data_IF_293446656850
#
_entry.id   IF_293446656850
#
_cell.length_a   1.000
_cell.length_b   1.000
_cell.length_c   1.000
_cell.angle_alpha   90.00
_cell.angle_beta   90.00
_cell.angle_gamma   90.00
#
_symmetry.space_group_name_H-M   'P 1'
#
loop_
_entity.id
_entity.type
_entity.pdbx_description
1 polymer ?
#
# COMPACT_ATOMS: atom_id res chain seq x y z
N UNK A 1 -11.00 24.01 5.47
CA UNK A 1 -11.26 23.37 4.89
C UNK A 1 -10.83 22.55 3.64
N UNK A 2 -11.01 21.35 3.00
CA UNK A 2 -10.88 20.79 1.98
C UNK A 2 -10.64 21.44 1.19
N UNK A 3 -11.60 21.88 0.61
CA UNK A 3 -12.29 23.13 -0.35
C UNK A 3 -11.05 24.32 -0.54
N UNK A 4 -10.97 25.12 0.89
CA UNK A 4 -9.86 26.26 0.84
C UNK A 4 -8.34 25.21 0.41
N UNK A 5 -7.81 24.00 0.67
CA UNK A 5 -6.63 23.68 0.09
C UNK A 5 -6.44 23.35 -1.02
N UNK A 6 -7.44 23.07 -1.91
CA UNK A 6 -8.05 22.84 -3.22
C UNK A 6 -7.42 24.47 -4.19
N UNK A 7 -8.22 25.44 -3.46
CA UNK A 7 -8.13 26.52 -3.75
C UNK A 7 -6.93 27.37 -4.15
N UNK A 8 -5.63 27.03 -2.84
CA UNK A 8 -4.79 27.21 -2.36
C UNK A 8 -3.86 27.02 -3.43
N UNK A 9 -4.05 26.21 -3.92
CA UNK A 9 -3.24 25.01 -4.74
C UNK A 9 -1.44 24.47 -4.00
N UNK A 10 -0.70 23.76 -5.43
CA UNK A 10 0.66 23.36 -4.61
C UNK A 10 0.26 22.11 -4.35
N UNK A 11 -0.79 21.03 -4.29
CA UNK A 11 -0.69 19.74 -4.43
C UNK A 11 -0.81 19.41 -5.76
N UNK A 12 -0.02 17.87 -5.65
CA UNK A 12 -0.18 17.67 -6.98
C UNK A 12 -1.56 16.46 -6.84
N UNK A 13 -1.12 16.14 -8.45
CA UNK A 13 -2.98 15.57 -9.37
C UNK A 13 -3.17 14.21 -8.00
N UNK A 14 -2.00 13.81 -7.80
CA UNK A 14 -2.17 12.38 -7.22
C UNK A 14 -2.75 12.31 -5.53
N UNK A 15 -2.27 13.73 -5.02
CA UNK A 15 -2.80 13.64 -3.33
C UNK A 15 -4.59 14.35 -3.67
N UNK A 16 -4.81 15.31 -4.67
CA UNK A 16 -5.80 15.53 -4.68
C UNK A 16 -7.05 14.81 -4.96
N UNK A 17 -6.64 13.53 -5.70
CA UNK A 17 -7.18 12.31 -6.28
C UNK A 17 -7.85 11.74 -5.19
N UNK A 18 -6.00 11.46 -4.29
CA UNK A 18 -6.69 10.14 -2.98
C UNK A 18 -7.43 11.18 -1.83
N UNK A 19 -7.40 11.66 -1.50
CA UNK A 19 -8.11 12.61 -0.95
C UNK A 19 -9.98 12.83 -1.06
N UNK A 20 -10.03 13.34 -2.33
CA UNK A 20 -11.51 13.39 -2.93
C UNK A 20 -11.79 11.33 -2.94
N UNK A 21 -11.20 10.49 -3.27
CA UNK A 21 -11.39 9.18 -3.02
C UNK A 21 -11.74 8.49 -1.81
N UNK A 22 -10.79 9.40 -1.01
CA UNK A 22 -10.93 8.74 0.69
C UNK A 22 -12.85 9.67 1.48
N UNK A 23 -12.62 10.67 0.67
CA UNK A 23 -13.63 11.05 1.25
C UNK A 23 -15.31 10.63 0.98
N UNK A 24 -15.19 10.62 -0.12
CA UNK A 24 -16.31 9.91 -1.24
C UNK A 24 -16.57 8.51 -0.67
N UNK A 25 -15.76 7.68 0.17
CA UNK A 25 -15.26 6.41 0.35
C UNK A 25 -17.10 5.82 1.49
N UNK A 26 -17.51 4.70 1.47
CA UNK A 26 -18.79 4.39 1.94
C UNK A 26 -19.57 5.24 1.75
N UNK A 27 -19.93 6.22 0.92
CA UNK A 27 -21.09 7.22 0.86
C UNK A 27 -21.54 6.70 -0.90
N UNK A 28 -22.88 7.04 -1.07
CA UNK A 28 -23.46 6.59 -2.31
C UNK A 28 -23.14 7.50 -3.78
N UNK A 29 -21.95 8.12 -3.78
CA UNK A 29 -21.18 8.82 -4.83
C UNK A 29 -20.39 7.90 -5.58
N UNK A 30 -19.92 6.24 -4.72
CA UNK A 30 -19.48 5.34 -5.23
C UNK A 30 -20.38 4.35 -5.81
N UNK A 31 -21.93 4.43 -5.91
CA UNK A 31 -22.29 3.23 -6.08
C UNK A 31 -22.77 2.37 -4.54
N UNK A 32 -24.28 1.82 -4.90
CA UNK A 32 -24.88 1.45 -3.76
C UNK A 32 -25.26 -0.23 -4.06
N UNK A 33 -25.05 -1.03 -2.99
CA UNK A 33 -25.92 -2.38 -3.32
C UNK A 33 -27.11 -2.18 -2.74
N UNK A 34 -28.35 -2.58 -3.52
CA UNK A 34 -29.10 -3.33 -2.23
C UNK A 34 -29.81 -4.71 -2.46
N UNK A 35 -30.10 -4.71 -1.17
CA UNK A 35 -30.07 -6.64 -0.77
C UNK A 35 -31.76 -6.45 -0.12
N UNK A 36 -32.44 -7.24 -0.52
CA UNK A 36 -33.50 -7.31 -0.45
C UNK A 36 -33.86 -8.74 0.22
N UNK A 37 -34.56 -9.06 1.20
CA UNK A 37 -34.86 -10.80 1.05
C UNK A 37 -35.83 -11.55 0.00
N UNK A 38 -35.65 -12.77 0.10
CA UNK A 38 -36.04 -13.53 -1.14
C UNK A 38 -37.79 -13.86 -1.07
N UNK A 39 -38.22 -13.17 0.38
CA UNK A 39 -39.77 -13.33 0.75
C UNK A 39 -40.01 -12.29 0.45
N UNK A 40 -41.20 -11.86 -0.69
CA UNK A 40 -41.88 -10.81 -0.67
C UNK A 40 -42.73 -9.94 0.39
N UNK A 41 -43.09 -10.48 1.26
CA UNK A 41 -43.87 -10.09 2.58
C UNK A 41 -42.94 -9.65 3.62
N UNK A 42 -41.35 -9.61 3.29
CA UNK A 42 -40.73 -9.02 4.27
C UNK A 42 -39.80 -7.53 3.76
N UNK A 43 -40.44 -6.58 4.56
CA UNK A 43 -39.53 -5.57 4.00
C UNK A 43 -38.68 -5.28 4.57
N UNK A 44 -37.56 -5.82 4.86
CA UNK A 44 -36.36 -5.64 5.53
C UNK A 44 -35.37 -5.58 4.03
N UNK A 45 -34.56 -4.19 3.99
CA UNK A 45 -33.88 -3.61 2.98
C UNK A 45 -33.04 -3.45 3.72
N UNK A 46 -31.40 -3.66 3.11
CA UNK A 46 -30.32 -3.27 3.23
C UNK A 46 -29.28 -2.17 2.20
N UNK A 47 -28.90 -1.43 2.06
CA UNK A 47 -28.09 -0.54 1.21
C UNK A 47 -26.55 -0.59 1.88
N UNK A 48 -25.64 -0.93 0.44
CA UNK A 48 -24.28 -1.16 1.04
C UNK A 48 -23.21 -0.19 0.16
N UNK A 49 -23.06 0.92 0.63
CA UNK A 49 -22.16 1.51 -0.62
C UNK A 49 -20.76 0.89 -0.86
N UNK A 50 -20.68 0.87 -1.97
CA UNK A 50 -19.16 1.00 -2.71
C UNK A 50 -17.59 1.40 -1.60
N UNK A 51 -17.09 1.06 -1.29
CA UNK A 51 -15.71 1.44 -0.92
C UNK A 51 -14.53 2.11 -2.08
N UNK A 52 -13.51 2.76 -1.37
CA UNK A 52 -12.88 3.62 -2.40
C UNK A 52 -11.67 2.79 -2.85
N UNK A 53 -11.20 1.50 -2.15
CA UNK A 53 -9.95 1.39 -2.31
C UNK A 53 -8.89 1.75 -2.80
N UNK A 54 -9.01 3.03 -1.80
CA UNK A 54 -7.76 4.17 -1.73
C UNK A 54 -6.90 3.59 -0.59
N UNK A 55 -5.37 3.43 -1.12
CA UNK A 55 -4.28 3.34 0.20
C UNK A 55 -4.85 4.20 1.48
N UNK A 56 -4.76 5.59 1.15
CA UNK A 56 -4.62 6.88 1.68
C UNK A 56 -6.15 6.68 3.04
N UNK A 57 -7.00 6.01 2.29
CA UNK A 57 -8.30 6.08 2.92
C UNK A 57 -8.40 4.74 4.55
N UNK A 58 -8.39 5.27 5.61
CA UNK A 58 -8.29 5.05 6.93
C UNK A 58 -8.95 3.30 6.92
N UNK A 59 -10.22 3.51 6.39
CA UNK A 59 -10.92 2.00 6.26
C UNK A 59 -10.32 0.98 5.21
N UNK A 60 -10.05 1.31 4.30
CA UNK A 60 -9.45 1.01 3.11
C UNK A 60 -8.23 0.42 3.00
N UNK A 61 -7.45 1.06 3.37
CA UNK A 61 -6.00 1.18 3.28
C UNK A 61 -5.64 -0.11 4.64
N UNK A 62 -6.18 0.29 5.53
CA UNK A 62 -6.00 -0.65 6.69
C UNK A 62 -6.43 -1.98 6.57
N UNK A 63 -7.87 -2.36 5.85
CA UNK A 63 -8.18 -3.66 5.48
C UNK A 63 -7.22 -4.41 4.50
N UNK A 64 -6.64 -3.58 2.95
CA UNK A 64 -5.72 -3.74 2.21
C UNK A 64 -4.10 -4.32 3.02
N UNK A 65 -3.56 -3.38 3.97
CA UNK A 65 -2.75 -3.44 4.55
C UNK A 65 -2.72 -4.70 5.36
N UNK A 66 -4.03 -5.16 5.85
CA UNK A 66 -4.24 -6.33 6.62
C UNK A 66 -3.68 -7.72 6.22
N UNK A 67 -4.69 -7.55 4.71
CA UNK A 67 -4.39 -8.67 3.95
C UNK A 67 -2.78 -8.53 3.46
N UNK A 68 -2.53 -7.95 3.08
CA UNK A 68 -1.10 -7.90 2.51
C UNK A 68 -0.04 -8.80 3.54
N UNK A 69 -0.11 -7.59 4.52
CA UNK A 69 0.72 -9.20 6.48
C UNK A 69 0.33 -10.31 6.47
N UNK A 70 -1.14 -10.60 6.14
CA UNK A 70 -1.40 -11.90 5.90
C UNK A 70 -0.72 -12.60 5.17
N UNK A 71 -1.09 -12.33 3.71
CA UNK A 71 0.14 -12.50 2.49
C UNK A 71 1.66 -12.84 3.15
N UNK A 72 2.06 -11.98 3.59
CA UNK A 72 3.81 -11.92 3.59
C UNK A 72 3.76 -13.00 4.81
N UNK A 73 2.94 -13.13 5.96
CA UNK A 73 3.14 -14.02 7.16
C UNK A 73 3.12 -15.45 6.46
N UNK A 74 2.27 -15.72 5.68
CA UNK A 74 2.24 -16.88 4.86
C UNK A 74 3.10 -17.16 3.75
N UNK A 75 4.23 -16.35 3.77
CA UNK A 75 5.64 -16.39 2.56
C UNK A 75 6.70 -16.44 3.72
N UNK A 76 6.80 -16.11 4.62
CA UNK A 76 7.54 -16.09 5.60
C UNK A 76 8.10 -18.16 5.71
N UNK A 77 9.83 -18.76 5.93
CA UNK A 77 9.87 -20.01 6.18
C UNK A 77 9.18 -19.81 7.53
N UNK A 78 8.85 -21.65 7.94
CA UNK A 78 9.06 -21.65 9.50
C UNK A 78 10.39 -22.60 10.11
N UNK A 79 10.82 -20.82 10.54
CA UNK A 79 12.22 -21.22 10.99
C UNK A 79 12.55 -20.00 11.56
N UNK A 80 14.08 -19.90 12.82
CA UNK A 80 13.82 -18.56 13.44
C UNK A 80 14.55 -17.68 12.21
N UNK A 81 14.12 -16.29 11.58
CA UNK A 81 14.55 -15.60 10.43
C UNK A 81 14.64 -14.39 10.86
N UNK A 82 15.90 -13.40 10.12
CA UNK A 82 15.86 -11.83 10.46
C UNK A 82 15.46 -10.90 9.65
N UNK A 83 14.94 -9.94 9.75
CA UNK A 83 14.72 -8.98 9.07
C UNK A 83 15.56 -7.68 8.50
N UNK A 84 16.55 -7.62 7.67
CA UNK A 84 17.68 -6.76 7.36
C UNK A 84 17.19 -5.82 6.42
N UNK A 85 17.13 -4.74 7.15
CA UNK A 85 17.10 -3.40 6.19
C UNK A 85 17.86 -2.58 5.88
N UNK A 86 18.39 -2.01 4.27
CA UNK A 86 19.26 -1.29 4.07
C UNK A 86 19.12 -0.28 3.75
N UNK A 87 20.11 1.09 4.64
CA UNK A 87 20.12 2.25 4.37
C UNK A 87 20.66 2.88 3.33
N UNK A 88 20.09 3.59 2.68
CA UNK A 88 20.69 4.52 1.48
C UNK A 88 21.81 5.52 1.96
N UNK A 89 22.78 5.61 2.02
CA UNK A 89 23.51 6.67 2.33
C UNK A 89 23.21 7.97 1.83
N UNK A 90 23.35 8.83 2.35
CA UNK A 90 22.96 10.12 2.22
C UNK A 90 23.83 11.14 0.61
N UNK A 91 24.74 10.53 0.76
CA UNK A 91 25.60 10.84 -0.39
C UNK A 91 25.77 10.59 -1.59
N UNK A 92 24.32 9.13 -1.51
CA UNK A 92 23.68 8.93 -2.69
C UNK A 92 22.24 9.40 -3.58
N UNK A 93 21.76 10.26 -2.48
CA UNK A 93 20.42 10.88 -2.54
C UNK A 93 20.18 11.52 -3.88
N UNK A 94 21.12 12.27 -3.98
CA UNK A 94 21.23 13.03 -4.80
C UNK A 94 21.03 12.43 -6.48
N UNK A 95 21.81 11.24 -6.85
CA UNK A 95 21.47 10.17 -7.79
C UNK A 95 20.82 9.96 -7.86
N UNK A 96 19.86 9.19 -6.76
CA UNK A 96 18.80 8.66 -6.99
C UNK A 96 17.11 9.60 -7.16
N UNK A 97 17.36 10.56 -6.38
CA UNK A 97 16.20 12.11 -6.73
C UNK A 97 16.35 12.57 -7.92
N UNK A 98 17.85 12.45 -8.52
CA UNK A 98 17.51 12.48 -10.31
C UNK A 98 17.32 11.29 -11.42
N UNK A 99 17.46 10.34 -10.76
CA UNK A 99 17.63 9.23 -11.57
C UNK A 99 16.59 8.52 -11.02
N UNK A 100 15.34 8.67 -10.90
CA UNK A 100 13.89 7.54 -10.19
C UNK A 100 14.32 6.16 -10.49
N UNK A 101 14.52 6.07 -11.95
CA UNK A 101 14.11 5.09 -12.78
C UNK A 101 15.35 3.57 -11.97
N UNK A 102 16.45 4.34 -11.48
CA UNK A 102 17.53 3.77 -10.87
C UNK A 102 16.97 2.93 -9.77
N UNK A 103 15.82 3.39 -8.86
CA UNK A 103 14.92 2.68 -7.82
C UNK A 103 14.19 1.38 -7.68
N UNK A 104 14.50 0.91 -9.16
CA UNK A 104 14.20 -0.74 -9.52
C UNK A 104 15.28 -1.47 -8.86
N UNK A 105 17.10 -0.90 -9.72
CA UNK A 105 17.64 -1.83 -9.50
C UNK A 105 18.14 -2.35 -7.82
N UNK A 106 17.91 -1.07 -7.21
CA UNK A 106 18.31 -0.73 -5.75
C UNK A 106 19.02 -1.85 -4.94
N UNK A 107 17.24 -2.69 -4.74
CA UNK A 107 16.72 -3.63 -4.13
C UNK A 107 17.20 -5.18 -4.65
N UNK A 108 17.79 -5.35 -5.74
CA UNK A 108 18.89 -6.08 -6.35
C UNK A 108 19.54 -6.07 -6.16
N UNK A 109 20.40 -4.94 -6.42
CA UNK A 109 21.92 -4.51 -5.49
C UNK A 109 21.79 -5.03 -4.27
N UNK A 110 21.32 -4.68 -3.27
CA UNK A 110 21.59 -4.71 -1.86
C UNK A 110 21.22 -6.55 -1.44
N UNK A 111 20.12 -7.44 -2.11
CA UNK A 111 20.40 -8.86 -2.17
C UNK A 111 21.53 -9.07 -2.67
N UNK A 112 21.66 -8.63 -4.05
CA UNK A 112 23.35 -9.56 -4.32
C UNK A 112 24.48 -9.31 -3.67
N UNK A 113 24.48 -7.88 -2.83
CA UNK A 113 25.45 -7.80 -1.80
C UNK A 113 25.39 -8.37 -0.68
N UNK A 114 24.59 -9.05 -0.31
CA UNK A 114 24.22 -9.54 0.67
C UNK A 114 24.37 -11.21 0.67
N UNK A 115 24.37 -11.38 -0.82
CA UNK A 115 24.70 -12.74 -1.01
C UNK A 115 26.47 -12.71 -1.08
N UNK A 116 26.67 -11.89 -1.90
CA UNK A 116 28.36 -11.61 -1.87
C UNK A 116 29.15 -11.85 -0.91
N UNK A 117 28.65 -11.26 -0.06
CA UNK A 117 29.10 -10.88 1.67
C UNK A 117 29.58 -12.74 2.03
N UNK A 118 27.78 -13.17 1.96
CA UNK A 118 27.87 -14.09 2.86
C UNK A 118 28.76 -15.31 2.69
N UNK A 119 28.79 -15.40 0.97
CA UNK A 119 29.36 -16.26 0.12
C UNK A 119 31.00 -16.35 0.78
N UNK A 120 31.30 -14.68 1.07
CA UNK A 120 33.08 -14.76 1.50
C UNK A 120 33.09 -14.99 2.59
N UNK A 121 32.31 -15.32 3.38
CA UNK A 121 32.09 -15.65 5.40
C UNK A 121 31.66 -17.26 5.42
N UNK A 122 31.91 -17.50 3.77
CA UNK A 122 31.14 -19.19 3.99
C UNK A 122 29.72 -19.96 4.53
N UNK A 123 28.55 -18.41 4.79
CA UNK A 123 27.21 -18.76 4.50
C UNK A 123 26.30 -19.06 4.07
N UNK A 124 25.81 -19.90 3.71
CA UNK A 124 24.26 -20.03 3.23
C UNK A 124 23.26 -18.88 3.45
N UNK A 125 23.08 -17.78 2.40
CA UNK A 125 21.71 -17.50 2.60
C UNK A 125 20.16 -17.48 2.06
N UNK A 126 19.09 -18.02 2.56
CA UNK A 126 18.01 -17.92 1.59
C UNK A 126 17.12 -16.56 1.82
N UNK A 127 17.32 -15.86 0.43
CA UNK A 127 16.48 -14.69 0.68
C UNK A 127 15.61 -15.25 -0.84
#
# INVERSE_FOLDING_TARGET
>A
CWADLLEAGGLRQIEVESISKMLACGTSILGVKHYTCANEHCPHVKYLCNTCHCRACPSCGKKATDQWIAVQNNRLPDCPWQHLVFTLPDTLWSLFFYNRWLLDALFRLAADNLIYTARRRGLRVGI
#
